data_IF_445451051753
#
_entry.id   IF_445451051753
#
_cell.length_a   1.000
_cell.length_b   1.000
_cell.length_c   1.000
_cell.angle_alpha   90.00
_cell.angle_beta   90.00
_cell.angle_gamma   90.00
#
_symmetry.space_group_name_H-M   'P 1'
#
loop_
_entity.id
_entity.type
_entity.pdbx_description
1 polymer ?
#
# COMPACT_ATOMS: atom_id res chain seq x y z
N UNK A 1 17.15 10.73 19.69
CA UNK A 1 17.01 9.34 19.26
C UNK A 1 16.32 9.79 17.83
N UNK A 2 16.57 9.35 16.80
CA UNK A 2 16.27 9.48 15.19
C UNK A 2 14.71 8.13 15.36
N UNK A 3 13.43 8.37 14.66
CA UNK A 3 12.81 7.56 14.67
C UNK A 3 12.99 6.59 13.05
N UNK A 4 13.23 5.25 13.43
CA UNK A 4 12.56 4.87 12.47
C UNK A 4 11.72 4.34 11.84
N UNK A 5 11.42 4.97 10.51
CA UNK A 5 10.37 5.41 9.86
C UNK A 5 10.06 3.71 8.76
N UNK A 6 9.16 3.15 8.33
CA UNK A 6 8.68 2.08 8.05
C UNK A 6 7.78 2.33 6.75
N UNK A 7 7.65 3.00 5.67
CA UNK A 7 7.12 3.05 4.98
C UNK A 7 6.29 2.17 4.02
N UNK A 8 4.96 2.12 4.01
CA UNK A 8 4.77 0.62 3.12
C UNK A 8 2.89 1.30 2.34
N UNK A 9 3.49 1.45 1.08
CA UNK A 9 2.90 2.50 0.28
C UNK A 9 1.35 1.57 -0.47
N UNK A 10 0.76 2.11 -0.74
CA UNK A 10 -1.07 1.59 -1.29
C UNK A 10 -0.65 0.23 -2.41
N UNK A 11 -2.39 -0.19 -2.57
CA UNK A 11 -2.17 -1.20 -3.79
C UNK A 11 -1.19 -0.77 -4.78
N UNK A 12 -0.60 -1.16 -5.40
CA UNK A 12 -0.13 -1.45 -6.57
C UNK A 12 1.09 -0.18 -7.06
N UNK A 13 1.05 0.42 -6.06
CA UNK A 13 2.01 1.78 -5.74
C UNK A 13 3.41 1.65 -5.09
N UNK A 14 4.32 2.36 -5.52
CA UNK A 14 5.49 2.28 -4.52
C UNK A 14 6.07 3.03 -3.87
N UNK A 15 7.26 2.94 -3.09
CA UNK A 15 7.59 4.48 -2.10
C UNK A 15 7.71 5.62 -2.95
N UNK A 16 7.87 6.11 -4.36
CA UNK A 16 7.55 7.47 -4.53
C UNK A 16 6.06 8.14 -4.25
N UNK A 17 5.10 7.26 -3.64
CA UNK A 17 3.97 8.05 -3.25
C UNK A 17 4.28 8.87 -1.75
N UNK A 18 5.60 8.80 -1.12
CA UNK A 18 5.92 9.27 -0.25
C UNK A 18 7.09 10.27 -0.14
N UNK A 19 7.04 10.45 -1.84
CA UNK A 19 8.28 11.34 -1.98
C UNK A 19 8.16 12.83 -1.64
N UNK A 20 6.84 13.49 -1.53
CA UNK A 20 6.62 14.68 -1.44
C UNK A 20 6.74 14.89 0.08
N UNK A 21 6.54 13.91 1.07
CA UNK A 21 6.29 13.88 1.97
C UNK A 21 7.63 14.35 3.14
N UNK A 22 7.33 15.63 4.24
CA UNK A 22 8.77 16.07 4.33
C UNK A 22 9.07 15.70 6.30
N UNK A 23 9.72 14.24 6.06
CA UNK A 23 9.63 13.21 7.17
C UNK A 23 11.35 13.74 7.86
N UNK A 24 11.45 15.31 8.00
CA UNK A 24 12.21 15.38 8.72
C UNK A 24 12.86 14.76 10.23
N UNK A 25 14.68 14.46 10.47
CA UNK A 25 14.51 13.99 11.70
C UNK A 25 14.50 12.04 11.94
N UNK A 26 13.97 11.31 11.14
CA UNK A 26 13.52 10.11 10.81
C UNK A 26 14.52 9.18 10.01
N UNK A 27 14.85 7.90 9.92
CA UNK A 27 15.49 7.72 9.59
C UNK A 27 14.76 6.48 8.58
N UNK A 28 14.50 6.36 7.43
CA UNK A 28 13.62 6.43 6.09
C UNK A 28 13.85 4.71 5.75
N UNK A 29 12.80 3.84 5.78
CA UNK A 29 12.93 2.60 5.53
C UNK A 29 11.74 2.24 4.37
N UNK A 30 12.01 1.74 2.93
CA UNK A 30 10.47 1.99 1.84
C UNK A 30 10.39 0.31 2.22
N UNK A 31 8.87 0.01 2.38
CA UNK A 31 8.69 -1.38 2.11
C UNK A 31 7.85 -1.06 0.96
N UNK A 32 8.87 -1.54 -0.16
CA UNK A 32 7.97 -1.92 -1.47
C UNK A 32 8.11 -3.42 -1.31
N UNK A 33 6.34 -3.70 -2.32
CA UNK A 33 5.87 -4.74 -2.49
C UNK A 33 6.83 -6.04 -2.74
N UNK A 34 6.65 -7.12 -2.67
CA UNK A 34 7.60 -8.23 -2.96
C UNK A 34 6.47 -8.75 -4.12
N UNK A 35 7.03 -9.90 -4.81
CA UNK A 35 6.19 -10.60 -5.67
C UNK A 35 5.70 -11.94 -4.53
N UNK A 36 3.86 -12.04 -4.55
CA UNK A 36 3.52 -12.73 -3.63
C UNK A 36 3.87 -14.35 -3.89
N UNK A 37 3.97 -15.77 -3.22
CA UNK A 37 4.55 -16.79 -3.19
C UNK A 37 2.91 -17.12 -3.59
N UNK A 38 2.73 -18.54 -4.65
CA UNK A 38 2.01 -19.25 -4.98
C UNK A 38 0.64 -19.38 -4.29
N UNK A 39 -0.32 -18.89 -4.15
CA UNK A 39 -1.65 -19.14 -3.48
C UNK A 39 -1.51 -18.48 -2.12
N UNK A 40 -0.40 -17.41 -1.77
CA UNK A 40 0.03 -16.52 -0.47
C UNK A 40 -1.13 -15.89 0.31
N UNK A 41 -1.16 -16.05 1.61
CA UNK A 41 -2.78 -14.89 2.22
C UNK A 41 -1.71 -14.38 2.67
N UNK A 42 -2.23 -13.11 3.17
CA UNK A 42 -1.81 -11.49 3.43
C UNK A 42 -1.20 -12.27 4.94
N UNK A 43 -1.23 -12.95 5.64
CA UNK A 43 -0.83 -13.08 6.85
C UNK A 43 0.57 -13.74 6.77
N UNK A 44 0.82 -14.58 6.00
CA UNK A 44 2.02 -15.34 4.97
C UNK A 44 2.94 -14.04 4.23
N UNK A 45 2.36 -13.59 3.72
CA UNK A 45 3.11 -12.14 2.92
C UNK A 45 3.35 -10.90 3.96
N UNK A 46 2.82 -10.39 5.15
CA UNK A 46 3.00 -9.70 6.12
C UNK A 46 4.53 -10.35 6.71
N UNK A 47 4.14 -11.34 6.88
CA UNK A 47 6.02 -11.90 7.65
C UNK A 47 6.70 -11.92 6.56
N UNK A 48 6.69 -12.25 5.57
CA UNK A 48 7.79 -12.05 4.75
C UNK A 48 8.74 -10.86 4.31
N UNK A 49 7.73 -10.14 4.36
CA UNK A 49 7.73 -8.06 4.49
C UNK A 49 8.18 -7.70 5.53
N UNK A 50 7.97 -8.16 6.66
CA UNK A 50 8.67 -8.28 8.12
C UNK A 50 9.99 -8.61 8.04
N UNK A 51 10.41 -9.39 7.52
CA UNK A 51 11.79 -9.73 7.61
C UNK A 51 12.15 -8.54 7.08
N UNK A 52 12.34 -7.84 6.53
CA UNK A 52 12.92 -6.25 6.28
C UNK A 52 12.78 -5.28 7.16
N UNK A 53 12.53 -5.63 8.70
CA UNK A 53 12.05 -4.38 9.81
C UNK A 53 13.88 -5.48 10.61
N UNK A 54 14.67 -4.37 11.03
CA UNK A 54 15.99 -4.87 11.66
C UNK A 54 15.69 -4.88 12.94
N UNK A 55 14.73 -3.71 13.67
CA UNK A 55 14.62 -3.53 14.91
C UNK A 55 12.86 -2.91 15.27
N UNK A 56 12.45 -4.35 15.61
CA UNK A 56 10.81 -3.69 15.67
C UNK A 56 10.44 -3.03 16.77
N UNK A 57 11.29 -3.43 17.65
CA UNK A 57 10.87 -2.30 19.38
C UNK A 57 11.06 -1.10 18.97
N UNK A 58 12.04 -0.52 17.95
CA UNK A 58 11.98 1.41 17.74
C UNK A 58 11.09 1.66 16.71
N UNK A 59 10.43 0.15 15.67
CA UNK A 59 9.87 0.89 14.70
C UNK A 59 8.55 1.72 14.60
N UNK A 60 8.85 2.78 13.91
CA UNK A 60 7.18 3.07 13.12
C UNK A 60 6.67 2.95 12.12
N UNK A 61 5.70 2.27 11.80
CA UNK A 61 5.30 1.05 10.49
C UNK A 61 3.87 2.94 9.74
N UNK A 62 4.30 2.97 9.06
CA UNK A 62 3.45 4.00 8.12
C UNK A 62 2.47 3.70 7.21
N UNK A 63 1.31 3.16 7.13
CA UNK A 63 0.89 2.28 6.20
C UNK A 63 -0.01 3.53 5.60
N UNK A 64 -0.17 3.48 4.21
CA UNK A 64 -1.16 4.19 3.44
C UNK A 64 -2.32 2.71 2.78
N UNK A 65 -2.78 2.93 2.70
CA UNK A 65 -4.06 2.45 1.91
C UNK A 65 -4.26 0.98 2.66
N UNK A 66 -4.13 -0.18 1.29
CA UNK A 66 -4.05 -1.22 1.60
C UNK A 66 -2.90 -1.60 2.18
N UNK A 67 -1.58 -0.68 2.37
CA UNK A 67 -0.61 -0.85 2.95
C UNK A 67 -0.57 -0.90 4.65
N UNK A 68 -1.48 -0.22 4.92
CA UNK A 68 -2.19 -0.02 6.31
C UNK A 68 -2.34 -1.33 6.64
N UNK A 69 -3.27 -2.35 6.06
CA UNK A 69 -3.91 -3.45 6.37
C UNK A 69 -2.46 -4.39 6.63
N UNK A 70 -0.96 -4.67 5.65
CA UNK A 70 -0.20 -4.85 6.03
C UNK A 70 0.59 -4.58 7.02
N UNK A 71 0.53 -3.35 7.30
CA UNK A 71 1.20 -2.84 8.63
C UNK A 71 0.57 -3.40 10.06
N UNK A 72 -0.78 -3.30 10.00
CA UNK A 72 -1.67 -4.55 10.79
C UNK A 72 -0.98 -5.75 11.42
N UNK A 73 -0.84 -5.90 9.97
CA UNK A 73 -0.32 -8.02 10.16
C UNK A 73 0.80 -7.88 10.60
N UNK A 74 1.77 -7.01 10.04
CA UNK A 74 2.94 -6.99 10.66
C UNK A 74 3.10 -7.19 12.47
N UNK A 75 2.24 -5.58 12.71
CA UNK A 75 2.26 -5.24 14.01
C UNK A 75 1.56 -6.57 15.13
N UNK A 76 0.94 -7.38 14.59
CA UNK A 76 0.54 -8.48 15.49
C UNK A 76 1.40 -9.37 15.25
N UNK A 77 2.70 -9.57 14.21
CA UNK A 77 3.49 -10.38 14.35
C UNK A 77 5.09 -10.10 15.29
N UNK A 78 5.28 -8.88 14.81
CA UNK A 78 6.34 -8.10 15.57
C UNK A 78 5.77 -7.01 17.25
N UNK A 79 6.71 -6.87 18.09
CA UNK A 79 6.72 -5.68 18.95
C UNK A 79 6.89 -4.56 18.30
N UNK A 80 6.16 -3.69 17.40
CA UNK A 80 6.07 -2.51 16.90
C UNK A 80 5.92 -1.54 17.98
N UNK A 81 6.80 -0.31 17.86
CA UNK A 81 6.44 1.04 18.36
C UNK A 81 4.96 1.26 18.25
N UNK A 82 5.02 1.68 16.89
CA UNK A 82 3.19 2.25 16.42
C UNK A 82 3.21 2.34 15.40
N UNK A 83 1.48 2.09 14.94
CA UNK A 83 1.46 2.13 13.80
C UNK A 83 1.02 3.20 13.28
N UNK A 84 1.14 3.74 11.88
CA UNK A 84 0.68 5.31 11.88
C UNK A 84 -0.49 5.00 10.18
N UNK A 85 -1.56 4.91 10.32
CA UNK A 85 -2.53 4.83 9.27
C UNK A 85 -3.06 5.78 8.02
N UNK A 86 -2.49 5.73 7.02
CA UNK A 86 -3.01 7.28 6.25
C UNK A 86 -4.11 6.65 5.23
N UNK A 87 -5.12 7.56 5.20
CA UNK A 87 -6.54 6.87 4.48
C UNK A 87 -6.95 5.34 3.95
N UNK A 88 -6.72 4.90 5.26
CA UNK A 88 -6.44 3.23 5.47
C UNK A 88 -7.39 2.87 6.62
N UNK A 89 -8.09 1.38 6.29
CA UNK A 89 -8.56 0.68 7.19
C UNK A 89 -7.87 0.38 8.44
N UNK A 90 -8.90 0.69 9.75
CA UNK A 90 -8.13 -0.37 10.81
C UNK A 90 -8.58 -2.26 11.23
N UNK A 91 -9.86 -1.83 10.10
CA UNK A 91 -10.53 -3.50 10.56
C UNK A 91 -11.79 -3.43 9.60
N UNK A 92 -11.97 -4.73 8.88
CA UNK A 92 -12.82 -5.11 8.39
C UNK A 92 -14.48 -4.76 8.71
N UNK A 93 -14.32 -4.50 10.60
CA UNK A 93 -15.33 -3.83 10.72
C UNK A 93 -16.24 -2.56 11.10
N UNK A 94 -14.45 -1.54 11.09
CA UNK A 94 -14.61 -0.30 10.70
C UNK A 94 -14.53 0.48 9.36
N UNK A 95 -14.78 -0.28 8.38
CA UNK A 95 -14.92 0.04 7.12
C UNK A 95 -15.88 1.15 7.18
N UNK A 96 -16.18 1.83 7.04
CA UNK A 96 -17.64 2.67 6.25
C UNK A 96 -18.36 2.44 5.67
N UNK A 97 -19.71 2.30 5.66
CA UNK A 97 -20.30 1.67 4.46
C UNK A 97 -20.16 2.54 2.93
N UNK A 98 -19.35 3.81 3.10
CA UNK A 98 -18.71 4.89 2.11
C UNK A 98 -17.69 4.35 1.49
N UNK A 99 -16.64 3.78 1.98
CA UNK A 99 -15.59 3.03 1.77
C UNK A 99 -15.78 1.22 0.85
N UNK A 100 -17.17 0.87 1.01
CA UNK A 100 -17.90 0.02 0.95
C UNK A 100 -18.27 0.42 -0.63
N UNK A 101 -18.28 1.36 -1.08
CA UNK A 101 -18.59 1.55 -2.58
C UNK A 101 -17.02 1.54 -3.05
N UNK A 102 -16.04 1.60 -2.71
CA UNK A 102 -14.34 1.16 -3.41
C UNK A 102 -15.00 -0.18 -3.73
N UNK A 103 -15.26 -1.12 -3.31
CA UNK A 103 -15.64 -2.56 -4.03
C UNK A 103 -16.53 -2.65 -5.02
N UNK A 104 -17.40 -1.73 -5.86
CA UNK A 104 -17.63 -1.26 -6.88
C UNK A 104 -16.71 -0.66 -8.08
N UNK A 105 -16.07 0.19 -7.42
CA UNK A 105 -15.24 0.20 -8.13
C UNK A 105 -14.14 -0.92 -8.72
N UNK A 106 -14.39 -1.13 -9.93
CA UNK A 106 -13.97 -2.68 -11.02
C UNK A 106 -12.08 -2.74 -10.90
N UNK A 107 -11.95 -2.88 -9.84
CA UNK A 107 -10.12 -2.88 -9.34
C UNK A 107 -10.04 -4.18 -10.20
N UNK A 108 -10.79 -5.15 -9.94
CA UNK A 108 -10.32 -6.45 -11.11
C UNK A 108 -9.89 -5.88 -12.80
N UNK A 109 -10.92 -5.00 -13.19
CA UNK A 109 -9.89 -4.00 -14.20
C UNK A 109 -8.42 -3.67 -14.49
N UNK A 110 -8.15 -3.68 -13.37
CA UNK A 110 -6.40 -3.41 -12.82
C UNK A 110 -5.97 -4.27 -13.35
N UNK A 111 -5.99 -5.67 -13.56
CA UNK A 111 -5.52 -6.55 -13.87
C UNK A 111 -5.30 -6.39 -15.35
N UNK A 112 -5.18 -5.81 -16.42
CA UNK A 112 -4.93 -6.09 -17.85
C UNK A 112 -4.30 -4.13 -17.73
N UNK A 113 -3.08 -4.00 -18.47
CA UNK A 113 -3.27 -2.50 -18.53
C UNK A 113 -3.51 -1.47 -19.43
N UNK A 114 -4.10 -2.28 -20.55
CA UNK A 114 -4.14 -1.17 -21.40
C UNK A 114 -6.25 -1.53 -21.28
N UNK A 115 -6.55 -1.88 -19.99
CA UNK A 115 -8.10 -1.71 -19.46
C UNK A 115 -8.04 -0.12 -18.52
N UNK A 116 -7.05 -0.91 -17.37
CA UNK A 116 -6.54 -0.25 -16.43
C UNK A 116 -5.52 1.27 -17.05
N UNK A 117 -5.09 1.25 -17.74
CA UNK A 117 -4.56 2.76 -18.41
C UNK A 117 -5.43 3.67 -19.22
N UNK A 118 -7.04 2.97 -19.69
CA UNK A 118 -8.34 3.79 -20.41
C UNK A 118 -8.79 4.12 -19.06
N UNK A 119 -9.15 3.16 -18.23
CA UNK A 119 -9.51 3.55 -17.16
C UNK A 119 -9.25 4.50 -15.73
N UNK A 120 -8.41 4.31 -15.56
CA UNK A 120 -7.35 5.26 -14.40
C UNK A 120 -7.65 6.68 -14.43
N UNK A 121 -7.81 7.29 -15.76
CA UNK A 121 -8.74 8.56 -15.92
C UNK A 121 -9.37 9.14 -15.51
N UNK A 122 -10.58 8.56 -15.28
CA UNK A 122 -11.77 8.66 -15.04
C UNK A 122 -11.82 8.69 -13.54
N UNK A 123 -11.10 8.04 -12.98
CA UNK A 123 -10.84 7.83 -11.05
C UNK A 123 -9.47 8.39 -10.74
N UNK A 124 -9.03 8.93 -11.35
CA UNK A 124 -7.76 9.54 -10.91
C UNK A 124 -7.93 10.34 -9.82
N UNK A 125 -8.94 11.34 -10.22
CA UNK A 125 -9.53 12.59 -8.96
C UNK A 125 -9.95 11.60 -7.49
N UNK A 126 -10.35 10.34 -7.26
CA UNK A 126 -10.70 9.77 -6.10
C UNK A 126 -9.22 9.63 -5.31
N UNK A 127 -7.90 9.75 -6.31
CA UNK A 127 -6.97 9.57 -5.53
C UNK A 127 -6.20 10.78 -5.16
N UNK A 128 -7.19 12.03 -5.55
CA UNK A 128 -6.43 13.29 -5.20
C UNK A 128 -5.45 13.63 -6.63
N UNK A 129 -5.33 12.67 -7.78
CA UNK A 129 -4.45 13.70 -8.60
C UNK A 129 -5.33 14.73 -9.49
N UNK A 130 -4.78 15.53 -9.77
CA UNK A 130 -5.02 17.11 -10.45
C UNK A 130 -4.64 17.43 -11.85
N UNK A 131 -3.20 16.61 -12.12
CA UNK A 131 -2.08 16.97 -13.21
C UNK A 131 -2.13 15.91 -13.78
N UNK A 132 -1.75 15.95 -14.85
CA UNK A 132 -1.36 15.27 -16.44
C UNK A 132 0.16 14.72 -15.76
N UNK A 133 0.75 15.74 -15.30
CA UNK A 133 2.20 14.92 -14.64
C UNK A 133 2.04 14.05 -13.27
N UNK A 134 0.84 14.39 -12.39
CA UNK A 134 0.41 13.23 -11.10
C UNK A 134 0.32 12.40 -11.64
N UNK A 135 -0.57 12.13 -12.73
CA UNK A 135 -1.46 11.09 -13.32
C UNK A 135 -0.30 10.18 -13.96
N UNK A 136 0.61 10.89 -15.20
CA UNK A 136 1.77 9.99 -15.46
C UNK A 136 2.87 9.24 -14.43
N UNK A 137 2.92 10.06 -13.71
CA UNK A 137 3.42 9.35 -12.01
C UNK A 137 2.98 8.61 -11.29
N UNK A 138 1.44 8.71 -11.51
CA UNK A 138 0.92 7.71 -10.96
C UNK A 138 0.73 6.05 -11.52
N UNK A 139 0.83 6.70 -12.80
CA UNK A 139 0.53 4.97 -14.11
C UNK A 139 2.34 4.52 -14.09
N UNK A 140 3.12 5.20 -13.72
CA UNK A 140 4.88 4.40 -13.68
C UNK A 140 4.88 3.90 -12.36
N UNK A 141 4.25 4.28 -11.11
CA UNK A 141 4.20 3.39 -9.66
C UNK A 141 3.36 2.30 -10.26
N UNK A 142 2.10 2.38 -11.01
CA UNK A 142 1.06 1.16 -10.85
C UNK A 142 1.76 -0.06 -11.91
N UNK A 143 2.50 0.59 -12.81
CA UNK A 143 3.36 -0.31 -13.92
C UNK A 143 4.83 -1.42 -13.22
N UNK A 144 5.05 -0.98 -12.06
CA UNK A 144 6.13 -2.01 -11.29
C UNK A 144 5.76 -2.53 -10.75
N UNK A 145 4.19 -3.58 -10.91
CA UNK A 145 4.02 -4.25 -10.37
C UNK A 145 3.61 -5.71 -11.67
N UNK A 146 3.73 -6.79 -10.75
CA UNK A 146 3.99 -8.09 -11.64
C UNK A 146 1.94 -7.97 -11.96
N UNK A 147 1.22 -8.51 -13.19
CA UNK A 147 0.00 -9.12 -13.25
C UNK A 147 -0.16 -10.03 -12.03
N UNK A 148 0.55 -11.42 -11.23
CA UNK A 148 0.41 -11.86 -10.45
C UNK A 148 -0.04 -11.36 -9.22
N UNK A 149 1.32 -10.45 -9.02
CA UNK A 149 1.12 -9.44 -7.65
C UNK A 149 -0.46 -8.59 -7.47
N UNK A 150 -0.60 -7.81 -8.65
CA UNK A 150 -1.85 -7.28 -8.86
C UNK A 150 -2.97 -8.58 -8.60
N UNK A 151 -3.36 -9.35 -9.32
CA UNK A 151 -4.16 -10.20 -9.17
C UNK A 151 -4.48 -10.77 -7.40
N UNK A 152 -3.11 -10.96 -7.36
CA UNK A 152 -3.26 -11.12 -5.63
C UNK A 152 -3.81 -10.22 -4.85
N UNK A 153 -3.17 -9.00 -5.06
CA UNK A 153 -3.49 -8.00 -4.15
C UNK A 153 -5.10 -7.64 -3.89
N UNK A 154 -5.55 -7.89 -5.19
CA UNK A 154 -7.02 -7.28 -5.26
C UNK A 154 -7.74 -8.46 -4.79
N UNK A 155 -7.37 -10.21 -4.85
CA UNK A 155 -8.27 -10.71 -4.18
C UNK A 155 -7.73 -10.72 -2.90
N UNK A 156 -6.77 -10.15 -2.14
CA UNK A 156 -6.30 -10.20 -0.92
C UNK A 156 -7.29 -8.99 -0.16
N UNK A 157 -7.26 -7.85 -0.63
CA UNK A 157 -8.35 -6.58 -0.61
C UNK A 157 -9.67 -6.39 0.50
#
# INVERSE_FOLDING_TARGET
MKNNLYLIPGLGLDHRVFARLNLKNSDIHYLDWIEPDQGEGLESYAKRLAEKIVDSSSAIIVGHSFGGMIALKIADLLNIKKVILISSAKSKKEIPHTLKILRWLPLYKLYSDGIRDKMLPYWSRLFGIKTKEDLKFFKEMLRNNSQYYREWAISNA
#
